data_IF_055342571692
#
_entry.id   IF_055342571692
#
_cell.length_a   1.000
_cell.length_b   1.000
_cell.length_c   1.000
_cell.angle_alpha   90.00
_cell.angle_beta   90.00
_cell.angle_gamma   90.00
#
_symmetry.space_group_name_H-M   'P 1'
#
loop_
_entity.id
_entity.type
_entity.pdbx_description
1 polymer ?
#
# COMPACT_ATOMS: atom_id res chain seq x y z
N UNK A 1 29.90 -13.96 8.57
CA UNK A 1 28.85 -15.22 7.85
C UNK A 1 29.44 -16.04 6.83
N UNK A 2 29.27 -17.55 7.01
CA UNK A 2 29.20 -18.19 5.87
C UNK A 2 28.84 -17.90 4.51
N UNK A 3 29.09 -18.27 3.62
CA UNK A 3 29.10 -18.14 2.23
C UNK A 3 27.31 -18.73 2.23
N UNK A 4 26.09 -18.13 1.96
CA UNK A 4 25.03 -19.29 1.24
C UNK A 4 25.04 -19.41 0.00
N UNK A 5 24.87 -20.37 -0.75
CA UNK A 5 24.15 -20.50 -1.65
C UNK A 5 22.96 -20.91 -2.27
N UNK A 6 22.72 -20.47 -3.39
CA UNK A 6 21.37 -20.32 -4.22
C UNK A 6 21.40 -20.82 -5.66
N UNK A 7 20.58 -22.22 -5.86
CA UNK A 7 20.28 -22.52 -7.56
C UNK A 7 19.24 -21.52 -7.81
N UNK A 8 19.80 -21.37 -8.89
CA UNK A 8 19.03 -20.16 -9.62
C UNK A 8 18.56 -21.45 -11.35
N UNK A 9 17.13 -21.02 -11.51
CA UNK A 9 16.55 -21.77 -12.99
C UNK A 9 17.27 -20.97 -13.71
N UNK A 10 17.57 -21.26 -15.10
CA UNK A 10 17.93 -21.49 -15.98
C UNK A 10 17.20 -19.67 -16.48
N UNK A 11 15.99 -19.21 -16.49
CA UNK A 11 15.35 -18.06 -17.07
C UNK A 11 16.27 -17.02 -16.12
N UNK A 12 16.19 -17.43 -14.96
CA UNK A 12 17.00 -16.23 -13.76
C UNK A 12 18.82 -16.38 -13.80
N UNK A 13 19.28 -16.90 -14.28
CA UNK A 13 20.01 -17.09 -14.85
C UNK A 13 20.71 -16.00 -16.09
N UNK A 14 19.73 -16.23 -16.71
CA UNK A 14 20.06 -15.58 -18.18
C UNK A 14 19.48 -13.85 -17.58
N UNK A 15 18.25 -13.48 -16.86
CA UNK A 15 17.83 -12.19 -16.59
C UNK A 15 19.43 -11.94 -15.81
N UNK A 16 19.87 -12.49 -14.51
CA UNK A 16 21.06 -11.93 -14.12
C UNK A 16 22.40 -11.97 -14.70
N UNK A 17 22.56 -12.24 -15.57
CA UNK A 17 23.55 -12.21 -16.72
C UNK A 17 23.22 -11.11 -17.57
N UNK A 18 22.40 -11.00 -17.98
CA UNK A 18 21.73 -10.16 -18.77
C UNK A 18 21.72 -8.66 -18.41
N UNK A 19 21.64 -8.51 -16.59
CA UNK A 19 21.58 -7.53 -16.07
C UNK A 19 23.32 -7.31 -15.42
N UNK A 20 24.15 -8.58 -15.51
CA UNK A 20 24.93 -7.99 -15.08
C UNK A 20 26.45 -7.51 -16.42
N UNK A 21 25.65 -8.08 -17.71
CA UNK A 21 26.17 -7.51 -18.47
C UNK A 21 25.86 -6.49 -19.24
N UNK A 22 24.97 -5.62 -18.78
CA UNK A 22 24.36 -4.44 -19.12
C UNK A 22 25.59 -3.13 -18.55
N UNK A 23 26.23 -4.15 -17.42
CA UNK A 23 26.94 -2.99 -17.11
C UNK A 23 25.77 -2.32 -15.07
N UNK A 24 24.84 -2.79 -15.01
CA UNK A 24 23.74 -2.43 -14.16
C UNK A 24 24.15 -2.81 -12.70
N UNK A 25 24.82 -3.94 -12.63
CA UNK A 25 25.19 -4.49 -11.56
C UNK A 25 27.02 -5.05 -11.83
N UNK A 26 27.39 -5.44 -10.82
CA UNK A 26 29.30 -5.54 -11.20
C UNK A 26 28.84 -6.71 -11.11
N UNK A 27 27.75 -7.85 -10.44
CA UNK A 27 27.79 -9.18 -9.78
C UNK A 27 26.65 -9.62 -10.12
N UNK A 28 26.44 -11.39 -10.26
CA UNK A 28 25.46 -11.81 -9.47
C UNK A 28 24.89 -11.62 -8.25
N UNK A 29 25.50 -11.57 -7.58
CA UNK A 29 25.18 -11.39 -5.63
C UNK A 29 25.07 -9.89 -6.05
N UNK A 30 25.53 -8.93 -6.63
CA UNK A 30 24.54 -7.48 -6.11
C UNK A 30 23.26 -7.59 -6.59
N UNK A 31 23.11 -7.92 -7.70
CA UNK A 31 21.42 -8.72 -8.28
C UNK A 31 20.69 -9.10 -7.14
N UNK A 32 21.10 -10.46 -7.03
CA UNK A 32 20.31 -11.15 -5.67
C UNK A 32 20.17 -10.06 -4.66
N UNK A 33 21.62 -8.91 -4.20
CA UNK A 33 20.94 -8.20 -3.14
C UNK A 33 19.85 -7.02 -3.39
N UNK A 34 20.11 -6.67 -4.56
CA UNK A 34 19.07 -5.64 -5.16
C UNK A 34 17.93 -6.46 -4.57
N UNK A 35 17.41 -7.68 -5.39
CA UNK A 35 15.98 -8.16 -5.21
C UNK A 35 15.89 -8.65 -4.00
N UNK A 36 16.63 -8.68 -3.35
CA UNK A 36 16.20 -9.11 -2.11
C UNK A 36 15.73 -7.81 -0.81
N UNK A 37 16.23 -6.47 -0.89
CA UNK A 37 15.71 -5.19 -1.25
C UNK A 37 14.55 -5.28 -1.66
N UNK A 38 14.19 -5.14 -2.57
CA UNK A 38 13.39 -5.00 -3.25
C UNK A 38 11.96 -5.43 -1.93
N UNK A 39 12.52 -6.66 -2.00
CA UNK A 39 11.54 -7.82 -1.42
C UNK A 39 11.07 -7.13 0.16
N UNK A 40 12.03 -7.09 0.75
CA UNK A 40 11.80 -6.40 2.16
C UNK A 40 11.20 -4.77 2.05
N UNK A 41 11.47 -4.15 0.91
CA UNK A 41 10.75 -2.65 0.75
C UNK A 41 9.33 -2.88 0.71
N UNK A 42 8.96 -4.19 -0.29
CA UNK A 42 7.58 -4.36 -0.36
C UNK A 42 7.00 -5.16 0.64
N UNK A 43 7.70 -5.98 1.14
CA UNK A 43 7.38 -6.75 2.46
C UNK A 43 6.44 -5.46 3.94
N UNK A 44 7.67 -4.60 4.16
CA UNK A 44 7.74 -3.65 5.03
C UNK A 44 6.23 -2.72 4.58
N UNK A 45 5.81 -2.51 3.50
CA UNK A 45 4.97 -1.30 3.03
C UNK A 45 3.86 -1.93 3.13
N UNK A 46 3.91 -3.58 2.94
CA UNK A 46 2.73 -4.12 3.20
C UNK A 46 2.36 -4.03 4.96
N UNK A 47 2.89 -4.88 5.43
CA UNK A 47 2.84 -4.44 6.66
C UNK A 47 2.27 -3.03 7.45
N UNK A 48 2.90 -2.05 6.62
CA UNK A 48 2.23 -0.17 6.86
C UNK A 48 0.90 -0.08 6.70
N UNK A 49 0.91 -0.51 5.24
CA UNK A 49 -0.66 -0.69 4.89
C UNK A 49 -1.72 -1.34 5.45
N UNK A 50 -1.21 -2.69 6.17
CA UNK A 50 -2.30 -3.35 6.80
C UNK A 50 -2.68 -2.82 7.96
N UNK A 51 -0.71 -2.38 9.07
CA UNK A 51 -1.81 -1.40 10.01
C UNK A 51 -2.73 -0.19 10.36
N UNK A 52 -2.10 0.62 8.93
CA UNK A 52 -3.55 1.98 8.85
C UNK A 52 -4.79 0.76 8.39
N UNK A 53 -5.19 0.18 7.55
CA UNK A 53 -6.25 -0.84 7.60
C UNK A 53 -7.14 -1.24 8.73
N UNK A 54 -6.36 -1.94 9.77
CA UNK A 54 -6.70 -2.33 10.70
C UNK A 54 -7.13 -1.47 11.81
N UNK A 55 -6.49 0.13 11.55
CA UNK A 55 -6.70 1.29 12.68
C UNK A 55 -7.82 1.75 11.88
N UNK A 56 -8.07 2.52 10.79
CA UNK A 56 -9.20 2.89 10.12
C UNK A 56 -10.44 1.67 10.50
N UNK A 57 -10.23 0.13 10.48
CA UNK A 57 -11.14 -0.25 10.64
C UNK A 57 -11.61 -0.42 11.85
N UNK A 58 -11.21 -0.51 13.10
CA UNK A 58 -10.67 0.01 14.34
C UNK A 58 -11.78 1.27 14.43
N UNK A 59 -11.15 2.08 14.43
CA UNK A 59 -11.81 3.48 14.08
C UNK A 59 -13.51 3.25 13.76
N UNK A 60 -13.56 2.75 12.45
CA UNK A 60 -15.36 2.38 11.70
C UNK A 60 -16.06 1.92 13.52
N UNK A 61 -15.29 0.48 13.87
CA UNK A 61 -16.26 0.05 14.92
C UNK A 61 -16.51 1.16 16.19
N UNK A 62 -15.11 1.33 16.59
CA UNK A 62 -15.72 2.50 17.71
C UNK A 62 -16.44 3.14 17.40
N UNK A 63 -16.89 3.80 16.50
CA UNK A 63 -17.49 5.11 15.64
C UNK A 63 -18.89 4.29 15.62
N UNK A 64 -19.17 3.28 15.00
CA UNK A 64 -20.19 1.97 15.07
C UNK A 64 -21.16 2.10 16.61
N UNK A 65 -20.34 1.34 17.20
CA UNK A 65 -20.42 1.37 18.57
C UNK A 65 -21.11 2.32 19.48
N UNK A 66 -20.66 3.43 19.25
CA UNK A 66 -20.94 5.02 19.74
C UNK A 66 -22.30 5.54 19.03
N UNK A 67 -22.65 4.83 18.18
CA UNK A 67 -23.49 5.64 17.08
C UNK A 67 -23.18 6.87 16.23
N UNK A 68 -22.37 6.71 16.27
CA UNK A 68 -21.59 7.93 15.19
C UNK A 68 -21.66 7.49 13.73
N UNK A 69 -22.72 7.49 13.03
CA UNK A 69 -23.25 6.68 11.92
C UNK A 69 -24.52 7.34 11.51
N UNK A 70 -24.64 6.92 10.19
CA UNK A 70 -25.83 7.37 9.07
C UNK A 70 -26.39 6.25 8.85
N UNK A 71 -27.66 6.27 9.56
CA UNK A 71 -28.60 4.87 8.27
C UNK A 71 -28.87 5.57 7.13
N UNK A 72 -28.64 4.98 6.09
CA UNK A 72 -28.96 5.23 4.72
C UNK A 72 -29.63 4.87 3.76
N UNK A 73 -30.90 4.64 3.58
CA UNK A 73 -31.09 3.66 2.94
C UNK A 73 -30.73 3.91 0.96
N UNK A 74 -30.80 2.91 0.38
CA UNK A 74 -30.15 3.26 -0.82
C UNK A 74 -31.00 4.46 -2.24
N UNK A 75 -32.32 4.36 -1.81
CA UNK A 75 -33.01 5.82 -2.73
C UNK A 75 -32.29 7.07 -2.06
N UNK A 76 -32.13 7.26 -0.87
CA UNK A 76 -31.96 8.47 -0.08
C UNK A 76 -30.18 8.56 -0.28
N UNK A 77 -29.72 8.05 -0.96
CA UNK A 77 -27.70 8.41 -0.67
C UNK A 77 -27.91 9.56 -1.76
N UNK A 78 -28.65 9.74 -2.71
CA UNK A 78 -27.89 10.78 -4.25
C UNK A 78 -28.20 11.93 -2.97
N UNK A 79 -29.19 11.76 -2.45
CA UNK A 79 -29.71 13.36 -1.67
C UNK A 79 -28.78 13.84 -0.82
N UNK A 80 -28.39 12.73 0.08
CA UNK A 80 -27.46 12.69 1.68
C UNK A 80 -25.89 12.82 0.94
N UNK A 81 -25.43 13.04 -0.18
CA UNK A 81 -24.06 13.58 -0.82
C UNK A 81 -24.73 14.67 -1.22
N UNK A 82 -25.58 15.07 -2.06
CA UNK A 82 -26.31 16.37 -2.17
C UNK A 82 -25.61 17.65 -1.09
N UNK A 83 -26.50 16.83 0.05
CA UNK A 83 -26.52 17.39 1.70
C UNK A 83 -25.07 17.77 1.56
N UNK A 84 -24.28 16.98 1.94
CA UNK A 84 -22.78 16.63 2.63
C UNK A 84 -21.84 18.18 1.31
N UNK A 85 -22.12 17.92 0.19
CA UNK A 85 -21.82 18.85 -1.14
C UNK A 85 -22.00 20.24 -0.27
N UNK A 86 -22.93 20.22 0.00
CA UNK A 86 -23.77 22.02 0.10
C UNK A 86 -23.01 22.35 1.88
N UNK A 87 -23.00 21.23 2.89
CA UNK A 87 -22.49 21.54 3.70
C UNK A 87 -20.84 21.85 3.77
N UNK A 88 -19.85 21.20 2.84
CA UNK A 88 -18.97 21.76 2.43
C UNK A 88 -18.78 23.13 2.45
N UNK A 89 -19.23 23.29 0.97
CA UNK A 89 -19.51 24.67 0.16
C UNK A 89 -19.55 25.81 1.08
N UNK A 90 -20.56 25.41 2.26
CA UNK A 90 -20.95 26.67 2.82
C UNK A 90 -19.73 26.45 4.01
N UNK A 91 -19.45 25.56 4.69
CA UNK A 91 -17.94 25.67 5.16
C UNK A 91 -16.63 26.19 4.36
N UNK A 92 -16.24 26.10 3.33
CA UNK A 92 -15.35 26.62 2.59
C UNK A 92 -15.66 28.26 2.45
N UNK A 93 -16.96 28.54 2.30
CA UNK A 93 -17.56 29.93 2.35
C UNK A 93 -17.11 30.99 3.70
N UNK A 94 -17.31 30.17 5.12
CA UNK A 94 -17.58 30.84 5.90
C UNK A 94 -15.98 31.19 6.14
N UNK A 95 -15.30 30.11 6.16
CA UNK A 95 -13.33 30.37 6.44
C UNK A 95 -12.72 31.57 5.80
N UNK A 96 -13.19 31.62 4.59
CA UNK A 96 -12.59 33.00 3.34
C UNK A 96 -13.11 34.43 3.85
#
# INVERSE_FOLDING_TARGET
MPPSHVELTEQEDLLVNSLVQSGRFQSARDVVGASLRLLEDAQRREEERIQVLKAAADKGWADIAAGRYYDIEDKDLDSFMEQIEAEVDEAIRSQG
#
